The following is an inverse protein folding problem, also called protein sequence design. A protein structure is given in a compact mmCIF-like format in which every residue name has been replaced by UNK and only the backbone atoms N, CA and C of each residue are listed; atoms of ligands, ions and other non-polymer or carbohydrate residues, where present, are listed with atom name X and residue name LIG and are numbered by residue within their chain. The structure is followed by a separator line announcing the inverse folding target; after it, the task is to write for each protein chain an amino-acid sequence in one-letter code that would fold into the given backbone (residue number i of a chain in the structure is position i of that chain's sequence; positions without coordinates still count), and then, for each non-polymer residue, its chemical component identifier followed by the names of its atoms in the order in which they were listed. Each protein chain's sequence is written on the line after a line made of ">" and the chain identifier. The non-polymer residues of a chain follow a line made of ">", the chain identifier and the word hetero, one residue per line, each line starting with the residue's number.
data_IF_525329897000
#
_entry.id   IF_525329897000
#
_cell.length_a   1.000
_cell.length_b   1.000
_cell.length_c   1.000
_cell.angle_alpha   90.00
_cell.angle_beta   90.00
_cell.angle_gamma   90.00
#
_symmetry.space_group_name_H-M   'P 1'
#
loop_
_entity.id
_entity.type
_entity.pdbx_description
1 polymer ?
#
# COMPACT_ATOMS: atom_id res chain seq x y z
N UNK A 1 -3.98 -8.95 10.80
CA UNK A 1 -5.62 -9.45 9.57
C UNK A 1 -5.48 -10.10 9.26
N UNK A 2 -6.82 -10.65 8.53
CA UNK A 2 -6.87 -11.70 7.93
C UNK A 2 -7.36 -11.64 6.51
N UNK A 3 -6.08 -11.88 5.91
CA UNK A 3 -5.92 -11.74 4.20
C UNK A 3 -6.53 -12.83 3.59
N UNK A 4 -6.94 -12.89 2.45
CA UNK A 4 -7.91 -14.34 1.51
C UNK A 4 -6.35 -14.67 0.59
N UNK A 5 -5.48 -13.69 -0.10
CA UNK A 5 -4.62 -14.03 -0.90
C UNK A 5 -3.66 -12.80 -0.74
N UNK A 6 -2.23 -12.97 -1.05
CA UNK A 6 -1.62 -12.25 -1.48
C UNK A 6 -0.58 -12.90 -2.75
N UNK A 7 -0.50 -11.66 -3.98
CA UNK A 7 0.04 -11.63 -4.71
C UNK A 7 1.39 -10.33 -4.95
N UNK A 8 2.57 -10.74 -5.60
CA UNK A 8 3.74 -9.82 -5.63
C UNK A 8 3.74 -9.22 -7.23
N UNK A 9 3.72 -8.71 -7.40
CA UNK A 9 3.37 -7.66 -9.29
C UNK A 9 4.67 -6.75 -9.00
N UNK A 10 5.74 -7.16 -9.76
CA UNK A 10 7.05 -5.75 -9.85
C UNK A 10 7.16 -4.85 -8.71
N UNK A 11 6.85 -4.07 -8.37
CA UNK A 11 7.36 -3.40 -7.43
C UNK A 11 6.00 -2.59 -6.47
N UNK A 12 4.82 -3.75 -6.06
CA UNK A 12 3.94 -3.99 -5.78
C UNK A 12 3.29 -5.44 -4.87
N UNK A 13 2.83 -5.32 -3.85
CA UNK A 13 2.51 -6.36 -3.26
C UNK A 13 0.32 -5.96 -3.44
N UNK A 14 -0.59 -7.06 -3.40
CA UNK A 14 -1.71 -6.78 -3.69
C UNK A 14 -2.18 -8.25 -2.92
N UNK A 15 -3.43 -7.37 -2.07
CA UNK A 15 -4.06 -8.46 -1.26
C UNK A 15 -5.40 -8.22 -0.89
N UNK A 16 -5.99 -9.49 -0.65
CA UNK A 16 -7.84 -9.23 -0.45
C UNK A 16 -7.88 -9.30 0.84
N UNK A 17 -8.95 -8.00 1.11
CA UNK A 17 -8.81 -7.31 2.63
C UNK A 17 -10.38 -7.57 2.27
N UNK A 18 -11.42 -8.02 3.37
CA UNK A 18 -13.08 -7.87 3.46
C UNK A 18 -14.14 -7.75 2.15
N UNK A 19 -13.07 -8.24 1.02
CA UNK A 19 -14.08 -8.38 -0.56
C UNK A 19 -13.47 -8.02 -1.77
N UNK A 20 -12.31 -6.51 -0.94
CA UNK A 20 -11.68 -5.55 -1.65
C UNK A 20 -10.53 -6.07 -2.54
N UNK A 21 -9.73 -5.76 -3.21
CA UNK A 21 -8.15 -5.69 -3.73
C UNK A 21 -7.37 -4.46 -3.04
N UNK A 22 -6.05 -4.67 -2.48
CA UNK A 22 -5.61 -3.61 -1.88
C UNK A 22 -4.09 -4.00 -2.04
N UNK A 23 -3.74 -2.38 -2.71
CA UNK A 23 -2.39 -2.47 -3.55
C UNK A 23 -1.50 -1.75 -2.67
N UNK A 24 -0.33 -2.19 -2.28
CA UNK A 24 0.83 -1.15 -1.79
C UNK A 24 1.67 -1.34 -2.83
N UNK A 25 2.08 -0.22 -3.49
CA UNK A 25 2.78 0.19 -4.39
C UNK A 25 4.24 0.98 -4.11
N UNK A 26 5.29 0.58 -4.63
CA UNK A 26 6.75 1.67 -4.53
C UNK A 26 6.42 2.81 -5.85
N UNK A 27 6.10 3.64 -5.83
CA UNK A 27 6.20 4.46 -6.78
C UNK A 27 7.02 5.96 -6.44
N UNK A 28 8.53 6.38 -6.88
CA UNK A 28 9.09 7.74 -6.75
C UNK A 28 9.47 7.38 -5.14
N UNK A 29 10.31 6.25 -5.16
CA UNK A 29 10.50 6.30 -3.28
C UNK A 29 9.15 6.02 -2.45
N UNK A 30 8.06 7.00 -3.02
CA UNK A 30 6.95 7.08 -2.06
C UNK A 30 6.27 5.36 -2.11
N UNK A 31 5.62 5.16 -0.71
CA UNK A 31 4.56 3.92 -0.51
C UNK A 31 3.33 4.53 -0.76
N UNK A 32 2.57 4.12 -1.75
CA UNK A 32 0.87 3.94 -1.66
C UNK A 32 0.23 3.25 -1.52
N UNK A 33 -0.72 3.20 -0.58
CA UNK A 33 -1.99 2.13 -0.44
C UNK A 33 -3.30 2.31 -0.85
N UNK A 34 -3.49 1.84 -1.51
CA UNK A 34 -4.99 1.83 -2.40
C UNK A 34 -6.09 0.66 -2.91
N UNK A 35 -6.98 1.18 -2.64
CA UNK A 35 -8.20 0.06 -3.14
C UNK A 35 -7.92 -0.17 -4.94
N UNK A 36 -8.22 -1.46 -5.35
CA UNK A 36 -8.42 -1.11 -6.98
C UNK A 36 -10.08 -0.98 -7.11
N UNK A 37 -10.37 -0.15 -7.38
CA UNK A 37 -11.88 -0.17 -7.97
C UNK A 37 -12.09 -0.39 -9.11
N UNK A 38 -12.98 -1.52 -9.16
CA UNK A 38 -13.63 -1.87 -10.82
C UNK A 38 -15.23 -1.38 -11.17
N UNK A 39 -15.00 -0.67 -11.97
CA UNK A 39 -16.46 -0.22 -12.89
C UNK A 39 -17.04 -1.01 -13.57
N UNK A 40 -18.36 -1.20 -13.91
CA UNK A 40 -18.83 -2.11 -15.17
C UNK A 40 -18.38 -1.74 -16.41
N UNK A 41 -17.43 -0.59 -16.78
CA UNK A 41 -16.80 -0.82 -17.32
C UNK A 41 -15.43 -0.99 -17.70
N UNK A 42 -14.84 -1.65 -18.85
CA UNK A 42 -13.62 -2.50 -18.92
C UNK A 42 -12.50 -1.22 -19.64
N UNK A 43 -11.80 -0.12 -18.54
CA UNK A 43 -10.99 0.46 -18.85
C UNK A 43 -9.90 0.56 -17.80
N UNK A 44 -9.36 -1.20 -17.65
CA UNK A 44 -8.06 -1.75 -16.88
C UNK A 44 -8.46 -1.59 -15.78
N UNK A 45 -7.27 -1.64 -15.00
CA UNK A 45 -7.21 -1.42 -13.79
C UNK A 45 -7.11 0.30 -12.95
N UNK A 46 -7.93 0.58 -12.21
CA UNK A 46 -8.65 1.95 -11.72
C UNK A 46 -8.42 1.79 -10.01
N UNK A 47 -7.55 2.67 -9.41
CA UNK A 47 -7.24 2.89 -8.06
C UNK A 47 -8.35 3.83 -7.27
N UNK A 48 -8.52 3.50 -6.32
CA UNK A 48 -8.98 4.46 -5.57
C UNK A 48 -8.36 6.59 -5.29
N UNK A 49 -9.22 7.26 -5.23
CA UNK A 49 -8.09 9.07 -5.28
C UNK A 49 -7.61 9.22 -4.37
N UNK A 50 -8.54 8.05 -2.55
CA UNK A 50 -8.42 8.64 -1.53
C UNK A 50 -7.31 7.35 -1.53
N UNK A 51 -5.92 7.72 -0.84
CA UNK A 51 -5.08 6.80 -0.51
C UNK A 51 -4.09 7.16 0.62
N UNK A 52 -3.58 6.23 1.14
CA UNK A 52 -2.45 6.34 2.32
C UNK A 52 -0.88 6.42 1.44
N UNK A 53 -0.25 7.47 1.60
CA UNK A 53 1.25 7.44 1.31
C UNK A 53 1.93 7.67 1.82
N UNK A 54 3.32 7.30 2.24
CA UNK A 54 3.88 6.33 3.01
C UNK A 54 5.81 7.32 2.45
N UNK A 55 6.10 8.60 3.05
CA UNK A 55 7.18 9.62 2.40
C UNK A 55 8.03 10.39 3.32
N UNK A 56 9.13 9.95 3.25
CA UNK A 56 10.13 10.76 4.51
C UNK A 56 9.68 10.53 6.14
N UNK A 57 9.29 9.14 6.18
CA UNK A 57 9.37 8.64 7.22
C UNK A 57 7.72 9.20 7.97
N UNK A 58 6.99 10.08 7.74
CA UNK A 58 5.52 10.37 7.06
C UNK A 58 4.67 9.78 6.77
N UNK A 59 3.18 9.76 7.26
CA UNK A 59 1.86 9.17 6.73
C UNK A 59 1.35 10.21 6.38
N UNK A 60 0.44 10.63 5.15
CA UNK A 60 -0.25 11.01 4.46
C UNK A 60 -1.57 10.40 3.87
N UNK A 61 -2.45 11.12 4.18
CA UNK A 61 -4.10 10.49 3.70
C UNK A 61 -4.11 11.73 2.28
N UNK A 62 -4.03 11.26 1.12
CA UNK A 62 -3.97 11.79 0.15
C UNK A 62 -5.44 11.42 -0.85
N UNK A 63 -5.89 12.67 -1.14
CA UNK A 63 -7.51 12.64 -1.99
C UNK A 63 -7.48 13.83 -2.62
N UNK A 64 -8.45 14.00 -3.96
CA UNK A 64 -9.26 14.98 -4.87
C UNK A 64 -8.40 16.37 -4.13
N UNK A 65 -8.26 16.24 -2.88
CA UNK A 65 -8.48 17.78 -2.01
C UNK A 65 -7.15 18.00 -1.39
N UNK A 66 -6.53 17.47 -1.74
CA UNK A 66 -4.39 17.15 -1.29
C UNK A 66 -4.25 16.34 -0.23
N UNK A 67 -3.32 16.18 0.24
CA UNK A 67 -2.72 15.50 1.19
C UNK A 67 -2.91 16.24 2.82
N UNK A 68 -3.15 15.18 3.65
CA UNK A 68 -2.98 15.41 5.17
C UNK A 68 -2.22 14.43 6.17
N UNK A 69 -1.50 15.08 6.55
CA UNK A 69 -0.36 14.39 7.10
C UNK A 69 -1.43 13.35 8.99
N UNK A 70 -1.14 12.47 8.84
CA UNK A 70 -1.56 11.51 9.77
C UNK A 70 -0.34 11.68 11.05
N UNK A 71 -1.51 12.49 12.15
CA UNK A 71 -0.29 12.47 13.36
C UNK A 71 -0.08 11.55 13.99
N UNK A 72 -0.99 10.15 14.30
CA UNK A 72 -0.60 8.96 14.84
C UNK A 72 -0.57 8.49 13.89
N UNK A 73 0.35 7.81 13.04
CA UNK A 73 0.05 6.44 12.20
C UNK A 73 0.50 5.38 12.60
N UNK A 74 0.74 5.25 14.10
CA UNK A 74 1.38 4.18 14.43
C UNK A 74 0.53 2.85 14.09
N UNK A 75 -0.38 2.05 13.85
CA UNK A 75 -1.50 1.28 13.60
C UNK A 75 -1.31 1.31 11.96
N UNK A 76 -1.33 2.51 11.24
CA UNK A 76 -0.76 1.98 9.67
C UNK A 76 0.41 1.37 9.47
N UNK A 77 1.52 2.00 10.18
CA UNK A 77 2.89 1.18 10.16
C UNK A 77 3.17 -0.30 10.28
N UNK A 78 2.02 -0.69 11.64
CA UNK A 78 2.19 -1.70 12.86
C UNK A 78 1.43 -2.74 11.32
N UNK A 79 0.31 -2.17 10.46
CA UNK A 79 -0.47 -3.46 9.54
C UNK A 79 0.09 -3.22 8.67
N UNK A 80 1.14 -2.23 8.08
CA UNK A 80 1.88 -2.66 7.19
C UNK A 80 2.81 -3.37 7.17
N UNK A 81 3.45 -3.64 8.45
CA UNK A 81 4.58 -4.39 9.35
C UNK A 81 3.92 -5.59 8.97
N UNK A 82 3.04 -6.28 9.25
CA UNK A 82 2.33 -7.45 9.42
C UNK A 82 2.55 -8.09 7.79
N UNK A 83 2.29 -7.21 6.56
CA UNK A 83 2.13 -7.63 5.15
C UNK A 83 3.87 -7.49 4.59
N UNK A 84 4.07 -6.98 5.56
CA UNK A 84 5.63 -7.09 5.01
C UNK A 84 6.32 -8.45 5.24
N UNK A 85 6.03 -8.95 6.49
CA UNK A 85 6.80 -10.35 6.95
C UNK A 85 5.99 -11.90 6.20
N UNK A 86 4.68 -11.07 5.32
CA UNK A 86 4.36 -12.27 4.82
C UNK A 86 5.19 -12.25 3.32
N UNK A 87 5.75 -11.29 3.17
CA UNK A 87 5.95 -11.32 1.52
C UNK A 87 8.04 -11.01 1.55
N UNK A 88 8.60 -11.18 2.89
CA UNK A 88 10.25 -11.41 3.33
C UNK A 88 10.88 -12.06 2.55
N UNK A 89 10.37 -13.19 2.57
CA UNK A 89 11.31 -14.38 1.76
C UNK A 89 10.28 -15.06 0.18
N UNK A 90 9.61 -14.09 -0.21
CA UNK A 90 8.96 -14.43 -1.49
C UNK A 90 9.65 -13.26 -1.90
N UNK A 91 10.01 -12.12 -2.15
CA UNK A 91 10.57 -11.10 -2.62
C UNK A 91 11.10 -9.99 -1.84
N UNK A 92 12.56 -10.01 -1.28
CA UNK A 92 13.48 -9.50 -0.15
C UNK A 92 14.23 -8.30 -1.01
N UNK A 93 14.01 -7.87 -2.50
CA UNK A 93 14.00 -6.66 -2.56
C UNK A 93 12.41 -5.75 -2.74
N UNK A 94 11.77 -6.26 -2.83
CA UNK A 94 10.64 -5.30 -2.21
C UNK A 94 10.58 -5.19 -1.36
N UNK A 95 10.37 -5.92 0.12
CA UNK A 95 10.60 -5.89 1.28
C UNK A 95 11.84 -4.83 1.96
N UNK A 96 13.33 -4.75 0.98
CA UNK A 96 13.32 -3.54 1.61
C UNK A 96 13.42 -2.42 0.85
N UNK A 97 12.77 -2.00 -0.11
CA UNK A 97 12.04 -1.06 -0.61
C UNK A 97 11.19 -0.26 0.20
N UNK A 98 10.62 -1.48 0.68
CA UNK A 98 9.20 -1.19 1.54
C UNK A 98 9.71 -0.69 3.27
N UNK A 99 10.82 -0.97 3.73
CA UNK A 99 11.13 -1.28 4.51
C UNK A 99 12.37 0.01 5.13
N UNK A 100 12.28 0.70 3.99
CA UNK A 100 13.42 1.70 3.99
C UNK A 100 12.46 2.87 4.00
N UNK A 101 11.29 2.95 3.44
CA UNK A 101 10.80 3.84 3.44
C UNK A 101 9.89 4.26 4.91
N UNK A 102 9.17 2.92 5.27
CA UNK A 102 8.80 3.16 6.29
C UNK A 102 9.60 3.61 7.19
N UNK A 103 10.80 3.29 7.38
CA UNK A 103 12.01 3.39 8.71
C UNK A 103 12.90 4.93 8.62
N UNK A 104 13.03 5.53 7.35
CA UNK A 104 13.01 6.72 6.82
C UNK A 104 13.11 8.20 8.20
#
# INVERSE_FOLDING_TARGET
>A
MKIKSLNIRGDSVEFCYEGSSIRLSVINDELRIYEEVTYEVAIGEIFSKIQIVIKDGKVFLSSLFGENEVNNPQNIINGIKEILELIKNKNTKLYGKINNIISA
#
